data_IF_138410611349
#
_entry.id   IF_138410611349
#
_cell.length_a   1.000
_cell.length_b   1.000
_cell.length_c   1.000
_cell.angle_alpha   90.00
_cell.angle_beta   90.00
_cell.angle_gamma   90.00
#
_symmetry.space_group_name_H-M   'P 1'
#
loop_
_entity.id
_entity.type
_entity.pdbx_description
1 polymer ?
#
# COMPACT_ATOMS: atom_id res chain seq x y z
N UNK A 1 5.56 -16.19 -28.27
CA UNK A 1 5.68 -15.94 -26.71
C UNK A 1 4.72 -15.95 -25.96
N UNK A 2 4.68 -16.46 -25.12
CA UNK A 2 3.54 -16.82 -23.91
C UNK A 2 2.76 -15.42 -23.32
N UNK A 3 1.65 -14.98 -23.20
CA UNK A 3 1.15 -13.44 -23.04
C UNK A 3 0.23 -14.45 -21.67
N UNK A 4 0.74 -14.99 -20.78
CA UNK A 4 -0.02 -15.61 -20.17
C UNK A 4 -0.68 -14.54 -18.65
N UNK A 5 -0.24 -13.16 -18.62
CA UNK A 5 -0.74 -12.37 -17.71
C UNK A 5 -2.23 -11.60 -18.44
N UNK A 6 -2.87 -12.50 -19.69
CA UNK A 6 -4.00 -12.13 -20.30
C UNK A 6 -5.09 -13.04 -19.68
N UNK A 7 -4.44 -14.61 -19.59
CA UNK A 7 -5.11 -15.94 -19.39
C UNK A 7 -5.26 -15.97 -17.94
N UNK A 8 -3.94 -15.42 -17.27
CA UNK A 8 -4.12 -15.52 -15.70
C UNK A 8 -4.13 -14.59 -14.98
N UNK A 9 -5.08 -13.65 -14.57
CA UNK A 9 -5.28 -12.55 -13.76
C UNK A 9 -4.89 -12.90 -12.16
N UNK A 10 -3.57 -12.43 -11.50
CA UNK A 10 -3.08 -12.82 -9.87
C UNK A 10 -3.94 -12.06 -9.48
N UNK A 11 -4.72 -10.59 -9.74
CA UNK A 11 -5.75 -10.27 -9.04
C UNK A 11 -7.16 -11.01 -9.17
N UNK A 12 -7.40 -11.95 -9.88
CA UNK A 12 -8.46 -12.56 -9.67
C UNK A 12 -8.51 -14.28 -8.76
N UNK A 13 -6.92 -14.60 -8.54
CA UNK A 13 -7.08 -15.80 -7.93
C UNK A 13 -7.66 -15.82 -6.85
N UNK A 14 -8.35 -17.10 -6.70
CA UNK A 14 -8.76 -17.29 -5.38
C UNK A 14 -7.74 -17.96 -3.95
N UNK A 15 -6.66 -17.28 -3.73
CA UNK A 15 -5.49 -17.81 -3.25
C UNK A 15 -6.18 -18.66 -1.85
N UNK A 16 -7.44 -18.21 -1.10
CA UNK A 16 -8.17 -18.53 -0.08
C UNK A 16 -8.40 -20.32 -0.38
N UNK A 17 -9.38 -20.34 -1.38
CA UNK A 17 -9.81 -22.18 -1.67
C UNK A 17 -8.94 -22.69 -2.06
N UNK A 18 -8.10 -21.93 -2.91
CA UNK A 18 -6.71 -22.98 -3.46
C UNK A 18 -5.95 -23.14 -2.35
N UNK A 19 -6.13 -22.50 -1.45
CA UNK A 19 -5.09 -23.17 0.22
C UNK A 19 -5.67 -24.16 1.19
N UNK A 20 -6.97 -23.56 0.66
CA UNK A 20 -7.85 -24.49 1.23
C UNK A 20 -8.17 -26.27 0.83
N UNK A 21 -8.30 -26.11 -0.56
CA UNK A 21 -8.46 -27.47 -1.27
C UNK A 21 -6.99 -28.21 -1.83
N UNK A 22 -6.11 -27.38 -1.40
CA UNK A 22 -4.47 -28.50 -1.62
C UNK A 22 -4.16 -29.09 0.20
N UNK A 23 -5.20 -28.49 0.78
CA UNK A 23 -4.97 -28.58 2.57
C UNK A 23 -3.78 -28.12 3.24
N UNK A 24 -3.54 -26.77 2.62
CA UNK A 24 -2.66 -26.14 3.40
C UNK A 24 -2.45 -26.02 5.20
N UNK A 25 -2.31 -26.01 5.94
CA UNK A 25 -2.14 -25.72 7.07
C UNK A 25 -2.05 -23.97 7.48
N UNK A 26 -0.71 -23.72 7.09
CA UNK A 26 -0.94 -22.53 7.06
C UNK A 26 -0.42 -21.82 5.09
N UNK A 27 -0.65 -20.97 5.11
CA UNK A 27 -0.20 -20.18 3.73
C UNK A 27 1.26 -19.90 3.70
N UNK A 28 1.83 -19.86 2.74
CA UNK A 28 3.49 -19.69 2.92
C UNK A 28 3.50 -18.12 2.60
N UNK A 29 4.63 -17.60 3.04
CA UNK A 29 4.81 -15.96 2.86
C UNK A 29 5.42 -15.30 1.64
N UNK A 30 4.25 -14.68 1.23
CA UNK A 30 4.58 -14.71 -0.44
C UNK A 30 3.81 -13.16 -0.79
N UNK A 31 4.49 -12.39 -1.66
CA UNK A 31 4.24 -10.86 -1.76
C UNK A 31 3.11 -11.06 -2.75
N UNK A 32 2.62 -12.04 -3.12
CA UNK A 32 1.46 -12.45 -3.94
C UNK A 32 0.18 -12.00 -2.68
N UNK A 33 0.01 -12.76 -1.66
CA UNK A 33 -0.81 -13.06 -0.44
C UNK A 33 -0.69 -11.54 0.08
N UNK A 34 0.18 -10.46 -0.14
CA UNK A 34 0.57 -9.50 0.97
C UNK A 34 -0.56 -8.76 -0.06
N UNK A 35 -0.37 -8.61 -1.44
CA UNK A 35 -1.23 -7.54 -2.22
C UNK A 35 -2.28 -8.31 -2.22
N UNK A 36 -2.85 -9.21 -1.97
CA UNK A 36 -4.21 -9.53 -1.95
C UNK A 36 -4.71 -9.13 -0.52
N UNK A 37 -4.44 -8.83 0.32
CA UNK A 37 -4.61 -8.45 2.05
C UNK A 37 -4.48 -9.23 2.95
N UNK A 38 -3.46 -10.17 2.39
CA UNK A 38 -2.80 -11.12 3.51
C UNK A 38 -2.18 -10.03 5.10
N UNK A 39 -2.59 -10.57 6.23
CA UNK A 39 -2.11 -9.77 7.12
C UNK A 39 -0.71 -10.73 7.98
N UNK A 40 0.24 -10.18 8.30
CA UNK A 40 1.34 -11.01 9.13
C UNK A 40 1.33 -10.71 10.45
N UNK A 41 0.97 -12.19 11.10
CA UNK A 41 0.47 -12.25 12.83
C UNK A 41 1.07 -13.07 13.14
N UNK A 42 1.90 -12.96 14.22
CA UNK A 42 2.82 -14.33 14.89
C UNK A 42 3.47 -15.44 13.92
N UNK A 43 3.80 -14.83 12.80
CA UNK A 43 4.48 -15.64 11.88
C UNK A 43 3.71 -16.24 10.83
N UNK A 44 2.20 -16.36 11.39
CA UNK A 44 1.16 -16.95 10.69
C UNK A 44 0.42 -15.53 9.45
N UNK A 45 0.41 -16.04 7.85
CA UNK A 45 -0.32 -15.21 6.98
C UNK A 45 -1.78 -15.16 7.10
N UNK A 46 -2.78 -14.65 7.84
CA UNK A 46 -4.28 -14.17 7.76
C UNK A 46 -4.45 -13.83 6.42
N UNK A 47 -5.15 -14.74 5.62
CA UNK A 47 -5.99 -14.10 3.99
C UNK A 47 -7.23 -14.46 4.47
N UNK A 48 -8.01 -13.29 4.42
CA UNK A 48 -9.41 -13.10 4.56
C UNK A 48 -9.88 -14.26 3.44
N UNK A 49 -10.82 -15.80 4.47
CA UNK A 49 -11.56 -16.64 3.35
C UNK A 49 -10.73 -17.55 3.60
N UNK A 50 -9.79 -17.65 4.11
CA UNK A 50 -8.10 -18.67 4.53
C UNK A 50 -8.60 -19.22 5.94
N UNK A 51 -9.07 -20.36 6.72
CA UNK A 51 -9.79 -20.97 7.65
C UNK A 51 -7.96 -21.81 7.85
N UNK A 52 -7.29 -21.39 9.08
CA UNK A 52 -5.83 -22.02 9.47
C UNK A 52 -6.36 -22.87 10.66
N UNK A 53 -5.88 -23.90 10.16
CA UNK A 53 -5.76 -25.32 11.76
C UNK A 53 -5.32 -24.11 12.54
N UNK A 54 -6.03 -25.02 13.93
CA UNK A 54 -5.27 -24.38 15.37
C UNK A 54 -4.22 -25.23 15.43
N UNK A 55 -3.43 -26.08 14.50
CA UNK A 55 -2.19 -26.64 15.10
C UNK A 55 -1.12 -26.12 15.33
N UNK A 56 -0.14 -26.45 16.39
CA UNK A 56 1.03 -25.61 16.25
C UNK A 56 1.69 -26.19 15.42
N UNK A 57 2.41 -25.83 14.67
CA UNK A 57 3.41 -26.55 13.27
C UNK A 57 4.68 -27.01 14.14
N UNK A 58 5.05 -25.46 14.85
CA UNK A 58 6.83 -25.46 15.46
C UNK A 58 6.65 -26.66 16.35
N UNK A 59 5.80 -26.92 17.13
CA UNK A 59 5.54 -28.19 17.89
C UNK A 59 5.64 -29.76 17.69
N UNK A 60 5.80 -29.86 16.32
CA UNK A 60 5.61 -30.94 15.47
C UNK A 60 7.76 -31.69 15.01
N UNK A 61 7.78 -32.33 15.58
CA UNK A 61 9.25 -32.56 15.70
C UNK A 61 9.35 -33.35 14.52
N UNK A 62 10.71 -33.54 13.36
CA UNK A 62 10.97 -34.26 12.54
C UNK A 62 11.21 -35.88 12.83
N UNK A 63 10.79 -36.68 12.05
CA UNK A 63 11.27 -38.00 12.25
C UNK A 63 12.78 -38.53 12.40
N UNK A 64 13.81 -37.37 11.73
CA UNK A 64 15.31 -37.83 11.48
C UNK A 64 15.47 -36.84 12.96
N UNK A 65 16.15 -37.32 13.95
CA UNK A 65 16.52 -36.45 14.93
C UNK A 65 17.61 -35.59 14.60
N UNK A 66 19.14 -35.99 13.65
CA UNK A 66 20.03 -35.17 12.83
C UNK A 66 18.96 -33.92 12.40
N UNK A 67 18.70 -34.10 11.80
CA UNK A 67 17.82 -33.11 11.20
C UNK A 67 17.00 -31.91 12.08
N UNK A 68 16.15 -32.73 12.92
CA UNK A 68 15.34 -31.83 14.01
C UNK A 68 16.61 -30.89 14.63
N UNK A 69 17.52 -31.28 15.30
CA UNK A 69 18.43 -30.74 15.94
C UNK A 69 19.15 -29.54 14.74
N UNK A 70 19.38 -29.39 13.68
CA UNK A 70 19.46 -28.44 12.84
C UNK A 70 18.66 -27.43 12.59
N UNK A 71 17.11 -27.88 12.30
CA UNK A 71 15.90 -27.19 12.87
C UNK A 71 16.36 -26.27 13.81
N UNK A 72 16.27 -26.77 14.98
CA UNK A 72 16.54 -25.99 16.18
C UNK A 72 17.47 -24.91 16.36
N UNK A 73 18.59 -25.24 15.81
CA UNK A 73 19.24 -24.56 15.53
C UNK A 73 19.65 -23.25 14.67
N UNK A 74 18.51 -23.68 13.77
CA UNK A 74 18.25 -22.83 12.42
C UNK A 74 16.96 -21.50 13.46
N UNK A 75 15.96 -22.38 14.34
CA UNK A 75 15.01 -21.67 14.56
C UNK A 75 15.71 -20.51 16.01
N UNK A 76 16.68 -21.02 17.09
CA UNK A 76 17.27 -20.22 17.47
C UNK A 76 17.76 -19.03 17.15
N UNK A 77 18.97 -19.16 15.74
CA UNK A 77 19.81 -18.50 15.09
C UNK A 77 18.74 -17.02 14.36
N UNK A 78 17.52 -17.33 14.11
CA UNK A 78 16.80 -16.75 13.52
C UNK A 78 16.50 -15.77 14.41
N UNK A 79 16.14 -16.38 15.50
CA UNK A 79 15.12 -15.60 16.65
C UNK A 79 16.32 -14.91 16.98
N UNK A 80 17.10 -15.18 17.23
CA UNK A 80 18.84 -14.14 17.95
C UNK A 80 18.85 -13.06 16.84
N UNK A 81 19.28 -13.33 15.57
CA UNK A 81 19.28 -12.10 14.74
C UNK A 81 18.01 -11.46 14.36
N UNK A 82 16.75 -11.58 14.61
CA UNK A 82 15.62 -10.99 14.95
C UNK A 82 15.68 -9.93 15.95
N UNK A 83 16.07 -10.45 17.33
CA UNK A 83 16.29 -9.51 18.74
C UNK A 83 17.23 -8.32 17.91
N UNK A 84 18.77 -9.08 17.56
CA UNK A 84 19.69 -8.04 17.13
C UNK A 84 19.42 -6.99 16.58
N UNK A 85 18.28 -7.10 15.47
CA UNK A 85 17.94 -6.15 14.46
C UNK A 85 17.32 -5.54 15.08
N UNK A 86 16.35 -5.86 15.94
CA UNK A 86 15.16 -4.55 16.36
C UNK A 86 16.02 -3.97 17.56
N UNK A 87 16.71 -4.19 18.80
CA UNK A 87 17.45 -3.69 19.28
C UNK A 87 18.78 -2.74 18.28
N UNK A 88 19.28 -2.88 17.52
CA UNK A 88 19.93 -2.17 16.40
C UNK A 88 19.09 -1.07 15.79
N UNK A 89 18.19 -1.72 15.36
CA UNK A 89 16.73 -0.41 14.90
C UNK A 89 16.65 0.60 16.17
N UNK A 90 16.14 0.10 17.35
CA UNK A 90 15.74 0.98 18.57
C UNK A 90 16.86 1.17 19.08
N UNK A 91 18.48 1.28 19.29
CA UNK A 91 19.30 2.04 19.34
C UNK A 91 19.77 3.37 18.45
N UNK A 92 19.51 2.76 17.21
CA UNK A 92 20.08 4.06 16.28
C UNK A 92 18.80 4.98 16.07
N UNK A 93 17.29 4.36 16.63
CA UNK A 93 16.64 5.24 16.61
C UNK A 93 16.93 6.63 18.20
N UNK A 94 16.93 5.65 19.11
CA UNK A 94 17.42 6.50 20.12
C UNK A 94 18.53 7.60 20.18
N UNK A 95 19.36 6.85 19.14
CA UNK A 95 20.96 7.62 19.28
C UNK A 95 20.96 9.04 18.49
N UNK A 96 19.36 9.29 17.23
CA UNK A 96 19.35 10.22 16.79
C UNK A 96 19.20 11.66 17.42
N UNK A 97 20.32 12.71 17.56
CA UNK A 97 20.09 13.85 17.84
C UNK A 97 18.61 14.57 17.62
N UNK A 98 18.41 16.00 18.45
CA UNK A 98 17.11 15.97 18.73
C UNK A 98 16.68 17.29 17.60
N UNK A 99 17.21 17.29 17.06
CA UNK A 99 17.22 18.14 15.35
C UNK A 99 16.77 17.42 14.56
N UNK A 100 17.51 16.04 14.38
CA UNK A 100 16.93 15.15 13.50
C UNK A 100 15.69 14.84 13.94
N UNK A 101 15.43 14.79 14.95
CA UNK A 101 13.58 14.03 15.22
C UNK A 101 12.75 15.26 15.36
N UNK A 102 13.18 16.49 14.98
CA UNK A 102 12.12 17.63 15.17
C UNK A 102 12.09 17.83 13.01
N UNK A 103 13.21 17.71 12.75
CA UNK A 103 12.69 17.53 10.80
C UNK A 103 11.64 16.38 10.91
N UNK A 104 11.73 15.53 11.49
CA UNK A 104 11.07 13.76 10.95
C UNK A 104 9.72 14.41 11.42
N UNK A 105 9.73 15.07 12.75
CA UNK A 105 8.05 15.39 13.18
C UNK A 105 7.23 16.21 12.21
N UNK A 106 8.37 17.56 11.90
CA UNK A 106 7.57 18.63 10.89
C UNK A 106 7.50 17.89 9.00
N UNK A 107 8.18 16.79 8.87
CA UNK A 107 7.94 16.03 7.62
C UNK A 107 6.82 15.19 7.33
N UNK A 108 6.60 14.38 8.67
CA UNK A 108 4.77 13.74 9.45
C UNK A 108 4.19 14.85 9.20
N UNK A 109 4.11 15.94 9.39
CA UNK A 109 3.15 16.80 9.92
C UNK A 109 2.84 17.37 8.89
N UNK A 110 3.76 17.61 7.93
CA UNK A 110 3.22 18.15 6.21
C UNK A 110 3.12 17.19 5.24
N UNK A 111 3.17 15.85 5.60
CA UNK A 111 2.54 14.83 4.44
C UNK A 111 1.07 14.57 4.96
N UNK A 112 0.56 14.66 6.87
CA UNK A 112 -0.43 14.42 6.83
C UNK A 112 -1.16 15.79 6.79
N UNK A 113 -1.18 16.99 6.51
CA UNK A 113 -1.69 18.13 6.08
C UNK A 113 -1.91 18.30 4.61
N UNK A 114 -0.94 17.52 4.34
CA UNK A 114 -1.12 17.42 2.47
C UNK A 114 -2.32 16.30 1.99
N UNK A 115 -2.24 15.33 2.61
CA UNK A 115 -3.47 14.18 2.89
C UNK A 115 -4.28 14.49 3.05
N UNK A 116 -5.02 14.76 4.13
CA UNK A 116 -5.87 15.48 4.63
C UNK A 116 -6.95 16.51 3.73
N UNK A 117 -5.68 17.43 2.90
CA UNK A 117 -6.23 18.30 2.00
C UNK A 117 -6.52 17.85 0.19
N UNK A 118 -5.89 16.43 0.33
CA UNK A 118 -6.38 15.47 -0.67
C UNK A 118 -7.52 14.87 -0.39
N UNK A 119 -8.13 14.60 0.95
CA UNK A 119 -9.20 13.78 0.96
C UNK A 119 -10.46 14.82 1.77
N UNK A 120 -10.02 15.82 1.63
CA UNK A 120 -11.31 17.17 2.19
C UNK A 120 -11.38 18.03 0.41
N UNK A 121 -10.55 17.56 -0.66
CA UNK A 121 -10.77 18.36 -1.68
C UNK A 121 -12.26 17.94 -2.52
N UNK A 122 -13.07 18.04 -2.60
CA UNK A 122 -14.19 17.34 -3.62
C UNK A 122 -13.83 16.46 -4.74
N UNK A 123 -13.78 15.15 -4.49
CA UNK A 123 -13.53 13.76 -5.28
C UNK A 123 -14.57 13.78 -5.87
N UNK A 124 -14.74 14.46 -7.30
CA UNK A 124 -15.40 14.62 -8.23
C UNK A 124 -15.33 12.62 -9.17
N UNK A 125 -15.82 12.50 -9.00
CA UNK A 125 -16.33 10.97 -9.16
C UNK A 125 -16.39 10.61 -10.78
N UNK A 126 -15.53 10.06 -11.50
CA UNK A 126 -15.55 10.59 -13.48
C UNK A 126 -16.91 9.29 -13.64
N UNK A 127 -17.12 8.54 -12.67
CA UNK A 127 -18.31 7.57 -13.19
C UNK A 127 -20.01 8.20 -12.62
N UNK A 128 -19.90 8.89 -12.22
CA UNK A 128 -21.26 10.45 -12.02
C UNK A 128 -21.12 11.43 -13.36
N UNK A 129 -20.47 11.48 -14.04
CA UNK A 129 -20.30 12.80 -14.84
C UNK A 129 -20.41 12.44 -16.66
N UNK A 130 -21.18 12.95 -17.19
CA UNK A 130 -21.66 12.54 -18.90
C UNK A 130 -20.12 13.48 -19.14
N UNK A 131 -19.95 12.63 -20.41
CA UNK A 131 -19.05 12.66 -21.56
C UNK A 131 -18.80 14.15 -21.70
N UNK A 132 -20.00 14.75 -21.49
CA UNK A 132 -19.95 16.13 -22.15
C UNK A 132 -19.23 17.32 -20.96
N UNK A 133 -19.76 16.47 -19.47
CA UNK A 133 -19.46 17.43 -18.52
C UNK A 133 -17.81 16.91 -18.33
N UNK A 134 -17.45 15.55 -18.69
CA UNK A 134 -15.50 15.64 -18.00
C UNK A 134 -14.93 16.68 -19.23
N UNK A 135 -15.76 16.60 -20.55
CA UNK A 135 -14.98 17.21 -21.83
C UNK A 135 -14.75 19.11 -21.28
N UNK A 136 -15.78 19.17 -20.78
CA UNK A 136 -15.72 21.00 -20.27
C UNK A 136 -14.73 20.76 -19.19
N UNK A 137 -14.61 20.12 -17.92
CA UNK A 137 -13.63 19.96 -16.91
C UNK A 137 -12.04 20.20 -17.35
N UNK A 138 -12.13 19.20 -18.33
CA UNK A 138 -10.67 19.21 -18.98
C UNK A 138 -10.26 20.68 -19.75
N UNK A 139 -11.28 21.20 -20.70
CA UNK A 139 -11.26 22.73 -21.01
C UNK A 139 -10.89 23.42 -20.15
N UNK A 140 -11.72 23.62 -18.78
CA UNK A 140 -11.58 24.27 -17.69
C UNK A 140 -10.21 24.38 -17.40
N UNK A 141 -9.38 23.24 -16.88
CA UNK A 141 -8.64 22.93 -16.43
C UNK A 141 -7.33 23.10 -17.22
N UNK A 142 -7.24 23.25 -18.61
CA UNK A 142 -6.25 23.49 -19.43
C UNK A 142 -6.19 25.08 -19.58
N UNK A 143 -7.23 25.54 -19.24
CA UNK A 143 -7.27 27.31 -19.30
C UNK A 143 -6.78 28.01 -18.04
N UNK A 144 -7.19 27.14 -16.87
CA UNK A 144 -6.28 27.20 -15.67
C UNK A 144 -4.79 26.87 -15.47
N UNK A 145 -4.06 25.62 -16.37
CA UNK A 145 -2.64 25.84 -16.59
C UNK A 145 -2.44 27.27 -17.74
N UNK A 146 -2.81 27.69 -18.39
CA UNK A 146 -2.22 28.56 -18.97
C UNK A 146 -1.93 29.97 -18.29
N UNK A 147 -3.34 30.25 -17.22
CA UNK A 147 -2.90 31.14 -16.45
C UNK A 147 -2.41 31.35 -15.52
N UNK A 148 -1.78 30.05 -14.59
CA UNK A 148 -0.44 29.50 -13.92
C UNK A 148 0.63 29.58 -14.72
N UNK A 149 0.97 29.28 -15.84
CA UNK A 149 2.15 29.53 -16.67
C UNK A 149 2.27 31.16 -17.35
N UNK A 150 1.25 31.74 -17.26
CA UNK A 150 1.33 33.34 -17.79
C UNK A 150 1.06 33.32 -18.78
N UNK A 151 0.25 32.53 -19.79
CA UNK A 151 0.42 32.77 -20.96
C UNK A 151 -1.14 32.74 -21.35
N UNK A 152 -1.73 33.10 -20.47
CA UNK A 152 -3.60 34.08 -20.67
C UNK A 152 -3.68 34.77 -19.38
N UNK A 153 -4.21 36.32 -19.21
CA UNK A 153 -4.48 37.04 -18.67
C UNK A 153 -6.18 36.59 -17.76
N UNK A 154 -6.24 37.18 -16.64
CA UNK A 154 -7.30 36.92 -15.93
C UNK A 154 -8.35 37.00 -16.55
N UNK A 155 -9.11 38.31 -17.23
CA UNK A 155 -10.12 39.10 -18.12
C UNK A 155 -10.63 37.66 -19.00
N UNK A 156 -9.18 37.16 -19.85
CA UNK A 156 -9.60 36.70 -20.97
C UNK A 156 -9.82 34.88 -20.33
N UNK A 157 -9.53 34.80 -19.42
CA UNK A 157 -10.05 33.49 -18.58
C UNK A 157 -11.48 33.40 -18.65
N UNK A 158 -12.50 34.71 -17.89
CA UNK A 158 -13.30 35.02 -17.67
C UNK A 158 -14.53 34.99 -18.90
N UNK A 159 -13.86 35.60 -20.16
CA UNK A 159 -14.47 36.04 -21.07
C UNK A 159 -14.61 34.18 -21.88
N UNK A 160 -13.45 33.33 -21.75
CA UNK A 160 -13.47 32.03 -22.67
C UNK A 160 -14.19 30.75 -21.70
N UNK A 161 -14.49 31.19 -20.12
CA UNK A 161 -15.58 30.70 -19.07
C UNK A 161 -17.00 30.89 -19.56
N UNK A 162 -17.03 32.19 -19.97
CA UNK A 162 -18.80 32.58 -19.94
C UNK A 162 -19.22 33.14 -19.32
N UNK A 163 -18.26 33.79 -18.28
CA UNK A 163 -18.40 34.77 -17.03
C UNK A 163 -18.49 36.12 -17.98
N UNK A 164 -19.58 36.51 -17.92
CA UNK A 164 -20.21 37.63 -18.95
C UNK A 164 -19.05 38.90 -17.78
N UNK A 165 -18.37 39.78 -18.53
CA UNK A 165 -17.84 41.03 -17.51
C UNK A 165 -18.52 41.74 -16.54
N UNK A 166 -20.15 41.96 -16.56
CA UNK A 166 -20.17 43.18 -15.78
C UNK A 166 -21.24 42.73 -14.74
N UNK A 167 -20.34 41.45 -13.96
CA UNK A 167 -20.75 40.83 -12.65
C UNK A 167 -19.62 41.45 -11.66
N UNK A 168 -18.80 42.30 -11.98
CA UNK A 168 -17.90 43.08 -10.96
C UNK A 168 -18.36 44.29 -10.32
#
# INVERSE_FOLDING_TARGET
EHICNFIFKLEQFDYAGHGMSLGLLQLPYMRELLQAGATVKRRKLLLPGFVPDEIDLESIAFKDPKRERERQEQLQNEEDERDKKTKKRQAARNAQSWSKKLDKMEKKQKRKARRERSLSAPQVHEDELSDDEIEQMRKEYALLKKLKKGKLSEKQLGEMLGEDPASL
#
